data_IF_830154970189
#
_entry.id   IF_830154970189
#
_cell.length_a   1.000
_cell.length_b   1.000
_cell.length_c   1.000
_cell.angle_alpha   90.00
_cell.angle_beta   90.00
_cell.angle_gamma   90.00
#
_symmetry.space_group_name_H-M   'P 1'
#
loop_
_entity.id
_entity.type
_entity.pdbx_description
1 polymer ?
#
# COMPACT_ATOMS: atom_id res chain seq x y z
N UNK A 1 28.26 -19.39 38.54
CA UNK A 1 29.57 -19.16 37.75
C UNK A 1 28.39 -18.09 36.89
N UNK A 2 27.63 -18.23 36.13
CA UNK A 2 26.84 -17.26 35.24
C UNK A 2 26.26 -15.80 35.88
N UNK A 3 25.41 -15.90 37.57
CA UNK A 3 25.22 -15.28 38.02
C UNK A 3 26.54 -13.74 38.54
N UNK A 4 27.38 -14.63 38.85
CA UNK A 4 28.43 -13.87 40.42
C UNK A 4 29.71 -13.98 39.85
N UNK A 5 30.06 -14.15 39.24
CA UNK A 5 31.55 -14.63 38.34
C UNK A 5 32.48 -12.82 38.18
N UNK A 6 33.32 -12.72 38.71
CA UNK A 6 33.75 -11.22 38.45
C UNK A 6 34.40 -11.10 36.91
N UNK A 7 34.37 -12.28 36.08
CA UNK A 7 34.57 -12.32 34.48
C UNK A 7 33.03 -11.94 33.92
N UNK A 8 32.98 -10.89 32.98
CA UNK A 8 31.82 -10.69 32.50
C UNK A 8 31.75 -11.82 31.35
N UNK A 9 32.75 -12.44 30.67
CA UNK A 9 32.56 -13.31 29.39
C UNK A 9 32.37 -14.53 29.63
N UNK A 10 33.00 -15.21 30.81
CA UNK A 10 32.73 -16.16 32.30
C UNK A 10 31.57 -16.54 31.89
N UNK A 11 30.81 -15.03 32.95
CA UNK A 11 29.19 -15.07 32.53
C UNK A 11 28.52 -15.26 31.73
N UNK A 12 28.76 -14.58 30.50
CA UNK A 12 28.23 -14.68 29.05
C UNK A 12 28.61 -16.63 28.82
N UNK A 13 29.22 -16.97 28.47
CA UNK A 13 29.81 -18.15 28.45
C UNK A 13 28.83 -19.33 29.54
N UNK A 14 28.84 -18.93 31.14
CA UNK A 14 28.07 -19.92 31.43
C UNK A 14 26.25 -19.74 31.22
N UNK A 15 25.95 -18.37 30.46
CA UNK A 15 25.36 -18.21 30.56
C UNK A 15 23.90 -19.29 29.43
N UNK A 16 25.06 -19.24 28.04
CA UNK A 16 24.47 -19.69 26.92
C UNK A 16 25.19 -21.45 26.98
N UNK A 17 25.84 -21.85 27.82
CA UNK A 17 26.30 -23.35 28.27
C UNK A 17 25.16 -23.67 28.74
N UNK A 18 24.43 -22.64 29.76
CA UNK A 18 22.90 -23.42 30.57
C UNK A 18 21.77 -23.47 29.38
N UNK A 19 21.75 -22.37 28.77
CA UNK A 19 20.78 -22.56 27.52
C UNK A 19 20.99 -23.53 26.62
N UNK A 20 22.12 -23.66 25.96
CA UNK A 20 22.11 -25.33 25.29
C UNK A 20 22.10 -26.47 25.99
N UNK A 21 22.45 -26.72 27.44
CA UNK A 21 21.95 -27.72 28.25
C UNK A 21 20.51 -27.80 28.36
N UNK A 22 19.44 -26.72 28.25
CA UNK A 22 18.26 -26.81 29.09
C UNK A 22 18.14 -26.41 30.04
N UNK A 23 19.14 -25.81 31.01
CA UNK A 23 19.16 -25.90 31.82
C UNK A 23 19.09 -24.28 32.70
N UNK A 24 18.35 -23.48 31.76
CA UNK A 24 18.54 -22.18 31.75
C UNK A 24 17.32 -22.10 33.08
N UNK A 25 17.43 -21.10 33.84
CA UNK A 25 16.48 -20.42 34.19
C UNK A 25 15.90 -19.47 34.45
N UNK A 26 14.58 -18.91 34.93
CA UNK A 26 14.31 -17.63 35.12
C UNK A 26 15.24 -16.69 35.69
N UNK A 27 15.52 -16.99 37.38
CA UNK A 27 16.36 -16.33 38.20
C UNK A 27 17.63 -15.96 37.89
N UNK A 28 18.23 -17.23 36.87
CA UNK A 28 19.50 -16.89 36.32
C UNK A 28 19.42 -16.21 35.38
N UNK A 29 18.32 -15.31 34.21
CA UNK A 29 17.93 -14.51 33.32
C UNK A 29 17.73 -13.42 33.85
N UNK A 30 17.18 -13.21 35.00
CA UNK A 30 16.53 -11.95 35.83
C UNK A 30 18.16 -11.56 36.37
N UNK A 31 18.94 -12.35 37.01
CA UNK A 31 19.94 -12.04 37.14
C UNK A 31 21.17 -11.44 36.06
N UNK A 32 21.12 -11.95 34.89
CA UNK A 32 21.86 -11.71 33.72
C UNK A 32 21.43 -9.85 33.30
N UNK A 33 19.50 -9.75 33.14
CA UNK A 33 18.88 -8.39 33.17
C UNK A 33 19.07 -7.46 34.38
N UNK A 34 19.73 -7.76 35.30
CA UNK A 34 20.63 -6.67 36.76
C UNK A 34 20.98 -6.59 36.58
N UNK A 35 22.52 -6.86 35.73
CA UNK A 35 23.91 -7.29 35.49
C UNK A 35 24.39 -5.58 35.09
N UNK A 36 25.28 -4.85 36.02
CA UNK A 36 25.59 -3.94 35.51
C UNK A 36 26.71 -3.21 34.45
N UNK A 37 26.94 -4.73 33.56
CA UNK A 37 27.51 -4.32 32.33
C UNK A 37 26.18 -4.66 31.30
N UNK A 38 26.68 -4.20 30.51
CA UNK A 38 25.15 -4.16 29.44
C UNK A 38 25.37 -4.66 28.40
N UNK A 39 27.04 -5.65 27.92
CA UNK A 39 26.81 -6.69 27.24
C UNK A 39 26.04 -8.17 28.08
N UNK A 40 26.57 -8.10 29.07
CA UNK A 40 25.39 -8.79 29.96
C UNK A 40 23.88 -9.00 29.93
N UNK A 41 23.55 -7.74 29.97
CA UNK A 41 22.24 -7.37 29.92
C UNK A 41 21.39 -7.83 28.56
N UNK A 42 22.08 -7.84 27.53
CA UNK A 42 21.80 -7.82 25.92
C UNK A 42 22.02 -9.05 26.29
N UNK A 43 22.87 -9.99 26.38
CA UNK A 43 23.11 -11.82 26.78
C UNK A 43 21.64 -12.23 27.48
N UNK A 44 21.40 -11.69 28.45
CA UNK A 44 20.34 -12.50 29.13
C UNK A 44 19.32 -11.90 29.15
N UNK A 45 18.62 -10.96 27.91
CA UNK A 45 17.67 -10.82 26.80
C UNK A 45 17.54 -11.85 26.27
N UNK A 46 18.71 -12.11 25.04
CA UNK A 46 19.09 -12.74 24.28
C UNK A 46 18.24 -14.48 24.70
N UNK A 47 19.29 -14.83 25.56
CA UNK A 47 18.94 -16.30 26.56
C UNK A 47 17.26 -16.25 26.57
N UNK A 48 16.88 -14.86 27.59
CA UNK A 48 15.76 -14.79 28.26
C UNK A 48 14.56 -16.01 26.70
N UNK A 49 14.87 -15.17 25.50
CA UNK A 49 14.07 -15.57 23.92
C UNK A 49 13.45 -16.99 24.28
N UNK A 50 14.74 -17.92 24.82
CA UNK A 50 14.55 -19.83 24.53
C UNK A 50 13.38 -20.02 25.46
N UNK A 51 13.50 -19.43 26.87
CA UNK A 51 11.97 -19.43 28.12
C UNK A 51 10.82 -18.90 26.88
N UNK A 52 10.79 -17.57 26.52
CA UNK A 52 9.50 -17.21 26.45
C UNK A 52 8.95 -17.36 24.93
N UNK A 53 9.28 -18.42 24.05
CA UNK A 53 9.04 -19.29 22.40
C UNK A 53 7.95 -20.02 22.85
N UNK A 54 7.51 -20.11 24.19
CA UNK A 54 6.46 -20.67 24.57
C UNK A 54 4.60 -20.60 24.97
N UNK A 55 4.89 -19.45 25.46
CA UNK A 55 3.77 -18.99 26.32
C UNK A 55 3.02 -17.64 26.03
N UNK A 56 2.00 -17.91 25.65
CA UNK A 56 0.72 -16.39 25.75
C UNK A 56 0.86 -15.60 26.82
N UNK A 57 1.24 -16.04 27.94
CA UNK A 57 1.69 -15.68 28.91
C UNK A 57 3.00 -15.01 29.37
N UNK A 58 3.54 -13.89 29.43
CA UNK A 58 5.13 -13.31 29.79
C UNK A 58 5.73 -13.31 30.82
N UNK A 59 4.87 -13.28 31.75
CA UNK A 59 5.39 -13.19 33.30
C UNK A 59 6.16 -11.70 33.71
N UNK A 60 6.95 -12.29 34.59
CA UNK A 60 7.78 -11.20 35.17
C UNK A 60 9.23 -11.43 34.28
N UNK A 61 9.62 -11.71 33.66
CA UNK A 61 10.25 -12.01 33.16
C UNK A 61 10.35 -10.85 31.33
N UNK A 62 9.49 -11.12 30.84
CA UNK A 62 9.10 -10.34 29.95
C UNK A 62 8.92 -8.67 30.49
N UNK A 63 8.62 -7.98 31.17
CA UNK A 63 8.29 -7.55 32.40
C UNK A 63 10.02 -6.89 32.62
N UNK A 64 10.65 -8.18 33.21
CA UNK A 64 12.15 -7.22 32.95
C UNK A 64 12.44 -7.26 31.67
N UNK A 65 12.60 -7.55 31.05
CA UNK A 65 13.07 -7.26 29.36
C UNK A 65 12.43 -5.93 28.89
N UNK A 66 10.99 -5.39 29.44
CA UNK A 66 10.21 -4.10 29.19
C UNK A 66 11.31 -2.53 29.92
N UNK A 67 11.47 -2.85 30.77
CA UNK A 67 11.92 -2.21 31.66
C UNK A 67 13.71 -1.53 31.09
N UNK A 68 14.21 -2.66 30.16
CA UNK A 68 15.99 -2.32 29.69
C UNK A 68 15.12 -1.87 28.34
N UNK A 69 13.91 -2.03 28.35
CA UNK A 69 13.69 -0.51 26.87
C UNK A 69 14.43 0.53 27.12
N UNK A 70 14.17 1.41 28.14
CA UNK A 70 15.13 2.54 28.60
C UNK A 70 16.43 2.43 29.07
N UNK A 71 17.27 1.48 28.77
CA UNK A 71 18.43 0.70 29.27
C UNK A 71 19.34 2.41 29.12
N UNK A 72 21.05 2.73 29.50
CA UNK A 72 21.79 4.20 28.98
C UNK A 72 22.58 3.50 27.77
N UNK A 73 22.51 2.07 27.50
CA UNK A 73 23.46 1.08 26.50
C UNK A 73 22.79 1.31 25.17
N UNK A 74 22.58 1.60 24.31
CA UNK A 74 21.81 1.62 22.82
C UNK A 74 21.65 0.33 22.23
N UNK A 75 22.89 -0.70 22.50
CA UNK A 75 22.83 -2.05 22.52
C UNK A 75 21.93 -2.65 23.01
N UNK A 76 21.52 -2.92 24.23
CA UNK A 76 20.72 -3.16 25.30
C UNK A 76 19.25 -3.11 24.52
N UNK A 77 18.89 -1.81 24.45
CA UNK A 77 17.86 -1.20 23.99
C UNK A 77 17.09 -1.63 22.61
N UNK A 78 18.45 -2.16 21.71
CA UNK A 78 18.63 -2.63 20.29
C UNK A 78 17.98 -3.84 20.67
N UNK A 79 18.73 -4.69 21.56
CA UNK A 79 17.99 -6.44 21.57
C UNK A 79 17.06 -6.17 22.28
N UNK A 80 16.52 -5.09 22.85
CA UNK A 80 14.61 -5.05 23.43
C UNK A 80 13.72 -5.08 22.36
N UNK A 81 14.34 -4.18 21.05
CA UNK A 81 13.52 -3.96 20.05
C UNK A 81 13.73 -5.35 18.90
N UNK A 82 15.01 -6.21 18.98
CA UNK A 82 14.99 -7.31 18.34
C UNK A 82 13.79 -8.53 18.98
N UNK A 83 14.22 -8.32 19.87
CA UNK A 83 13.53 -9.78 21.30
C UNK A 83 11.78 -9.54 20.44
N UNK A 84 11.15 -8.19 21.14
CA UNK A 84 10.12 -7.69 20.99
C UNK A 84 9.24 -8.38 19.37
N UNK A 85 10.38 -7.84 18.49
CA UNK A 85 9.91 -8.62 17.19
C UNK A 85 9.92 -9.90 16.77
N UNK A 86 10.86 -10.67 17.38
CA UNK A 86 11.45 -12.20 17.27
C UNK A 86 10.29 -12.91 17.80
N UNK A 87 9.35 -12.42 19.28
CA UNK A 87 8.25 -12.84 19.95
C UNK A 87 7.04 -12.57 19.59
N UNK A 88 7.29 -11.48 18.55
CA UNK A 88 5.83 -10.96 17.81
C UNK A 88 4.89 -10.16 19.18
N UNK A 89 5.38 -9.82 20.46
CA UNK A 89 4.72 -8.66 21.38
C UNK A 89 3.79 -8.07 20.45
N UNK A 90 2.84 -7.43 21.14
CA UNK A 90 1.86 -6.99 21.30
C UNK A 90 2.56 -4.95 20.72
N UNK A 91 2.38 -4.61 20.06
CA UNK A 91 2.86 -3.14 19.72
C UNK A 91 3.86 -2.78 19.34
N UNK A 92 4.86 -3.50 19.31
CA UNK A 92 5.80 -3.94 19.06
C UNK A 92 6.70 -2.96 18.04
N UNK A 93 5.94 -2.61 16.77
CA UNK A 93 5.93 -1.63 16.26
C UNK A 93 6.37 -0.44 16.98
N UNK A 94 5.05 0.20 17.41
CA UNK A 94 4.93 1.74 17.92
C UNK A 94 5.88 1.51 18.70
N UNK A 95 6.14 0.26 19.66
CA UNK A 95 7.57 0.84 20.91
C UNK A 95 8.43 0.80 20.11
N UNK A 96 8.95 0.37 19.17
CA UNK A 96 9.98 0.48 18.06
C UNK A 96 10.06 2.14 17.33
N UNK A 97 8.85 2.70 17.03
CA UNK A 97 9.12 3.50 16.62
C UNK A 97 9.40 4.89 17.76
N UNK A 98 9.05 4.49 18.85
CA UNK A 98 9.26 5.51 19.64
C UNK A 98 10.77 5.65 19.92
N UNK A 99 11.28 4.18 20.56
CA UNK A 99 12.42 4.11 20.37
C UNK A 99 13.72 5.04 19.49
N UNK A 100 13.50 4.61 18.32
CA UNK A 100 13.83 5.45 16.61
C UNK A 100 13.54 6.86 16.57
N UNK A 101 12.54 6.90 17.34
CA UNK A 101 12.23 8.84 17.50
C UNK A 101 12.65 9.23 18.48
N UNK A 102 13.08 8.81 19.54
CA UNK A 102 13.91 8.85 20.52
C UNK A 102 15.30 9.16 20.84
N UNK A 103 16.10 8.51 20.07
CA UNK A 103 17.39 7.79 20.26
C UNK A 103 18.03 8.77 19.62
N UNK A 104 19.57 8.86 19.96
CA UNK A 104 20.37 9.84 19.57
C UNK A 104 21.18 8.69 19.31
N UNK A 105 21.32 7.45 19.28
CA UNK A 105 22.29 6.29 18.22
C UNK A 105 21.77 6.29 17.07
N UNK A 106 22.90 6.21 16.35
CA UNK A 106 22.79 5.43 15.33
C UNK A 106 22.06 4.51 14.66
N UNK A 107 22.90 3.56 15.60
CA UNK A 107 22.60 2.05 15.54
C UNK A 107 21.39 1.68 15.94
N UNK A 108 20.28 2.62 16.89
CA UNK A 108 19.10 2.45 17.11
C UNK A 108 18.35 2.73 15.80
N UNK A 109 18.82 4.30 15.20
CA UNK A 109 17.64 4.58 14.46
C UNK A 109 17.68 3.89 13.17
N UNK A 110 19.21 3.50 12.63
CA UNK A 110 19.62 2.81 11.31
C UNK A 110 19.25 0.92 11.12
N UNK A 111 19.24 0.53 12.67
CA UNK A 111 18.90 -0.73 12.91
C UNK A 111 17.26 -0.89 12.93
N UNK A 112 16.89 -0.21 13.91
CA UNK A 112 15.21 -0.18 14.59
C UNK A 112 14.53 0.32 13.15
N UNK A 113 14.92 1.33 12.41
CA UNK A 113 14.67 1.66 11.20
C UNK A 113 14.22 0.14 9.72
N UNK A 114 15.56 -0.51 9.78
CA UNK A 114 15.52 -2.14 8.97
C UNK A 114 14.77 -2.76 9.83
N UNK A 115 14.49 -3.11 10.52
CA UNK A 115 13.47 -3.86 11.72
C UNK A 115 12.21 -3.59 11.30
N UNK A 116 11.69 -2.46 11.17
CA UNK A 116 10.10 -2.04 10.93
C UNK A 116 9.92 -1.98 9.66
N UNK A 117 10.79 -1.46 8.57
CA UNK A 117 10.70 -1.74 7.12
C UNK A 117 10.50 -3.20 6.95
N UNK A 118 9.28 -3.25 6.66
CA UNK A 118 8.63 -4.74 5.83
C UNK A 118 9.28 -4.51 4.68
N UNK A 119 9.82 -6.36 4.30
CA UNK A 119 10.48 -6.62 2.89
C UNK A 119 9.03 -6.26 2.32
N UNK A 120 8.93 -5.29 1.24
CA UNK A 120 7.63 -5.31 0.53
C UNK A 120 7.40 -6.75 0.40
N UNK A 121 6.10 -7.01 0.90
CA UNK A 121 5.43 -8.36 -0.09
C UNK A 121 4.55 -7.48 -1.37
N UNK A 122 5.57 -7.14 -1.74
CA UNK A 122 5.61 -7.12 -3.39
C UNK A 122 4.14 -7.33 -4.17
N UNK A 123 3.07 -6.91 -4.30
CA UNK A 123 2.48 -7.68 -5.23
C UNK A 123 2.91 -8.81 -6.23
N UNK A 124 2.12 -9.97 -5.89
CA UNK A 124 2.73 -11.26 -6.73
C UNK A 124 2.56 -11.13 -8.35
N UNK A 125 3.60 -10.06 -8.62
CA UNK A 125 4.02 -10.53 -10.21
C UNK A 125 4.89 -10.39 -10.45
N UNK A 126 5.35 -10.81 -11.39
CA UNK A 126 6.81 -11.30 -11.78
C UNK A 126 7.55 -9.98 -12.38
N UNK A 127 7.99 -9.50 -11.77
CA UNK A 127 8.64 -7.82 -11.56
C UNK A 127 10.17 -8.42 -12.04
N UNK A 128 10.81 -7.73 -13.20
CA UNK A 128 11.87 -7.47 -13.85
C UNK A 128 12.99 -7.22 -12.86
N UNK A 129 14.38 -7.72 -13.11
CA UNK A 129 15.25 -7.06 -12.60
C UNK A 129 15.43 -5.59 -12.19
N UNK A 130 15.30 -4.91 -13.41
CA UNK A 130 15.06 -3.73 -13.22
C UNK A 130 14.09 -2.99 -12.57
N UNK A 131 12.50 -3.44 -12.42
CA UNK A 131 11.62 -2.92 -11.70
C UNK A 131 12.08 -3.38 -9.72
N UNK A 132 12.88 -4.39 -9.97
CA UNK A 132 12.70 -4.96 -8.47
C UNK A 132 14.15 -3.77 -7.66
N UNK A 133 15.00 -3.73 -8.46
CA UNK A 133 15.70 -2.33 -7.87
C UNK A 133 15.37 -1.07 -8.04
N UNK A 134 14.01 -0.69 -8.70
CA UNK A 134 13.52 0.67 -8.74
C UNK A 134 12.67 0.46 -7.40
N UNK A 135 11.50 -0.49 -7.24
CA UNK A 135 11.18 -0.96 -5.85
C UNK A 135 12.28 -0.88 -4.36
N UNK A 136 13.52 -0.90 -4.57
CA UNK A 136 14.11 -0.82 -3.51
C UNK A 136 14.50 0.63 -3.10
N UNK A 137 14.82 0.60 -4.22
CA UNK A 137 15.77 2.24 -4.04
C UNK A 137 14.46 3.07 -3.63
N UNK A 138 13.18 2.84 -4.10
CA UNK A 138 11.82 3.63 -3.85
C UNK A 138 11.87 3.24 -2.10
N UNK A 139 12.10 2.36 -1.39
CA UNK A 139 11.96 1.72 -0.11
C UNK A 139 12.81 2.37 0.40
N UNK A 140 14.05 2.53 0.06
CA UNK A 140 15.29 3.55 0.81
C UNK A 140 15.08 4.81 1.02
N UNK A 141 14.56 5.44 -0.43
CA UNK A 141 14.01 6.66 -0.31
C UNK A 141 12.69 6.72 0.84
N UNK A 142 12.33 6.29 0.99
CA UNK A 142 10.72 6.10 1.89
C UNK A 142 11.09 5.84 3.03
N UNK A 143 12.48 5.24 3.82
CA UNK A 143 12.79 4.92 5.00
C UNK A 143 13.30 5.93 5.42
N UNK A 144 14.28 6.82 4.32
CA UNK A 144 14.87 8.53 4.59
C UNK A 144 14.34 9.42 5.02
N UNK A 145 12.85 9.41 4.05
CA UNK A 145 12.42 11.38 3.72
C UNK A 145 10.67 10.94 4.35
N UNK A 146 10.09 9.83 3.58
CA UNK A 146 8.81 9.73 3.85
C UNK A 146 8.62 9.47 5.29
N UNK A 147 8.59 8.63 6.00
CA UNK A 147 8.23 7.61 6.95
C UNK A 147 8.04 8.62 8.23
N UNK A 148 8.78 9.69 8.35
CA UNK A 148 8.85 10.71 9.36
C UNK A 148 7.26 11.21 9.28
N UNK A 149 6.71 11.48 8.05
CA UNK A 149 5.31 11.93 8.35
C UNK A 149 4.37 10.64 7.72
N UNK A 150 4.68 9.95 7.02
CA UNK A 150 3.43 9.15 6.84
C UNK A 150 3.69 7.33 7.82
N UNK A 151 4.61 7.61 8.45
CA UNK A 151 4.95 5.94 9.19
C UNK A 151 5.29 5.11 8.65
N UNK A 152 5.95 4.15 8.85
CA UNK A 152 6.61 3.09 8.63
C UNK A 152 5.88 2.03 7.87
N UNK A 153 4.78 2.20 8.37
CA UNK A 153 3.66 1.38 7.57
C UNK A 153 2.24 1.99 6.60
N UNK A 154 3.31 3.18 6.25
CA UNK A 154 2.30 4.40 5.40
C UNK A 154 0.56 4.75 6.03
N UNK A 155 0.37 4.51 7.26
CA UNK A 155 -0.71 5.06 7.77
C UNK A 155 -0.88 6.17 8.40
N UNK A 156 -0.01 7.20 8.09
CA UNK A 156 0.20 8.26 8.98
C UNK A 156 1.41 7.89 10.37
N UNK A 157 2.14 8.97 10.62
CA UNK A 157 2.25 9.14 11.80
C UNK A 157 2.15 9.84 12.96
N UNK A 158 1.54 9.03 14.07
CA UNK A 158 1.04 9.76 14.98
C UNK A 158 1.30 10.71 15.76
N UNK A 159 0.46 11.62 15.79
CA UNK A 159 1.20 12.87 16.47
C UNK A 159 1.25 12.83 18.29
N UNK A 160 2.39 13.38 18.87
CA UNK A 160 2.52 12.94 19.95
C UNK A 160 1.78 14.19 21.21
N UNK A 161 1.02 12.85 22.18
CA UNK A 161 -0.21 13.14 22.54
C UNK A 161 -1.49 13.16 22.38
N UNK A 162 -1.65 12.84 20.86
CA UNK A 162 -2.95 12.01 20.19
C UNK A 162 -2.65 11.00 19.13
N UNK A 163 -2.74 9.66 19.69
CA UNK A 163 -2.60 8.88 19.07
C UNK A 163 -3.94 8.56 17.30
N UNK A 164 -5.03 9.06 17.91
CA UNK A 164 -6.02 8.95 16.97
C UNK A 164 -5.71 10.68 16.15
N UNK A 165 -4.58 11.72 16.02
CA UNK A 165 -4.14 12.68 14.75
C UNK A 165 -2.77 11.65 14.30
N UNK A 166 -2.84 11.73 12.86
CA UNK A 166 -1.73 11.28 11.59
C UNK A 166 -1.19 12.74 11.69
N UNK A 167 0.28 12.72 11.45
CA UNK A 167 0.73 14.01 10.69
C UNK A 167 0.28 14.19 9.57
N UNK A 168 0.89 13.29 8.83
CA UNK A 168 0.39 13.08 7.10
C UNK A 168 -1.57 12.21 7.39
N UNK A 169 -1.80 11.69 5.67
CA UNK A 169 -2.67 11.15 5.49
C UNK A 169 -2.05 9.34 5.77
N UNK A 170 -2.97 8.67 5.33
CA UNK A 170 -2.42 7.26 5.03
C UNK A 170 -2.16 7.21 3.91
N UNK A 171 -1.33 6.11 3.24
CA UNK A 171 -0.76 6.20 1.50
C UNK A 171 -1.49 4.60 1.66
N UNK A 172 -1.60 3.48 2.11
CA UNK A 172 -2.69 2.68 2.19
C UNK A 172 -3.85 2.63 1.68
N UNK A 173 -4.28 2.07 0.92
CA UNK A 173 -5.42 2.32 0.11
C UNK A 173 -5.62 3.80 -0.25
N UNK A 174 -5.09 4.79 -0.50
CA UNK A 174 -5.30 5.87 -0.73
C UNK A 174 -5.58 5.94 -2.16
N UNK A 175 -6.85 6.60 -2.56
CA UNK A 175 -7.29 6.85 -3.88
C UNK A 175 -6.24 7.59 -5.05
N UNK A 176 -5.55 8.31 -4.41
CA UNK A 176 -4.71 9.66 -5.14
C UNK A 176 -3.35 8.54 -5.00
N UNK A 177 -3.01 7.70 -4.71
CA UNK A 177 -1.66 7.06 -4.79
C UNK A 177 -1.84 6.29 -6.20
N UNK A 178 -3.38 5.55 -6.32
CA UNK A 178 -3.40 4.66 -7.11
C UNK A 178 -3.87 5.14 -8.54
N UNK A 179 -4.30 6.41 -8.80
CA UNK A 179 -5.02 7.73 -9.51
C UNK A 179 -3.68 7.95 -10.60
N UNK A 180 -4.11 7.39 -12.01
CA UNK A 180 -3.55 8.34 -12.98
C UNK A 180 -1.80 8.93 -12.45
N UNK A 181 -1.46 9.83 -12.81
CA UNK A 181 0.03 10.63 -12.47
C UNK A 181 -0.34 11.67 -10.91
N UNK A 182 -1.79 11.27 -10.41
CA UNK A 182 -1.79 11.85 -8.89
C UNK A 182 -0.94 12.23 -8.19
N UNK A 183 0.11 10.93 -7.83
CA UNK A 183 1.26 10.71 -6.62
C UNK A 183 2.64 11.51 -7.30
N UNK A 184 2.56 11.23 -8.96
CA UNK A 184 4.15 12.08 -9.38
C UNK A 184 3.50 13.26 -9.40
N UNK A 185 2.11 14.32 -9.66
CA UNK A 185 1.94 15.45 -9.39
C UNK A 185 2.31 15.88 -7.95
N UNK A 186 1.37 15.08 -7.07
CA UNK A 186 1.55 15.95 -5.81
C UNK A 186 3.64 15.92 -5.27
N UNK A 187 3.96 14.83 -5.68
CA UNK A 187 5.71 14.54 -5.70
C UNK A 187 6.19 15.97 -6.09
N UNK A 188 5.70 16.34 -7.44
CA UNK A 188 6.28 17.57 -7.85
C UNK A 188 5.90 18.77 -7.37
N UNK A 189 4.79 19.06 -6.76
CA UNK A 189 4.38 20.16 -6.58
C UNK A 189 3.76 20.44 -4.78
N UNK A 190 3.80 19.15 -4.50
CA UNK A 190 2.85 19.13 -3.04
C UNK A 190 1.53 19.34 -2.88
N UNK A 191 0.75 19.15 -2.04
CA UNK A 191 -0.78 18.68 -1.91
C UNK A 191 -1.14 19.81 -0.71
N UNK A 192 -2.24 19.93 -1.02
CA UNK A 192 -2.78 20.95 0.21
C UNK A 192 -3.89 20.82 0.16
N UNK A 193 -4.92 21.37 1.41
CA UNK A 193 -6.25 21.13 1.89
C UNK A 193 -6.92 20.06 1.98
N UNK A 194 -8.31 19.66 1.92
CA UNK A 194 -8.35 18.32 2.91
C UNK A 194 -8.28 17.15 1.77
N UNK A 195 -8.22 16.49 2.63
CA UNK A 195 -7.92 14.76 1.95
C UNK A 195 -8.89 14.10 2.51
N UNK A 196 -10.07 13.69 1.41
CA UNK A 196 -11.03 12.90 2.02
C UNK A 196 -11.57 13.38 3.07
N UNK A 197 -12.16 14.73 3.25
CA UNK A 197 -12.55 15.36 4.18
C UNK A 197 -12.21 15.76 5.55
N UNK A 198 -10.87 15.59 5.82
CA UNK A 198 -10.06 15.31 6.34
C UNK A 198 -8.71 16.42 6.55
N UNK A 199 -8.87 17.37 7.43
CA UNK A 199 -7.38 18.23 7.60
C UNK A 199 -6.37 17.69 8.06
N UNK A 200 -5.17 18.14 7.62
CA UNK A 200 -4.06 18.00 8.17
C UNK A 200 -2.90 18.67 8.42
N UNK A 201 -2.38 18.66 9.86
CA UNK A 201 -1.77 20.09 10.52
C UNK A 201 -0.54 20.64 9.14
N UNK A 202 -0.13 19.07 8.51
CA UNK A 202 1.46 19.58 7.45
C UNK A 202 0.76 19.81 6.19
N UNK A 203 0.89 20.50 5.16
CA UNK A 203 1.17 19.98 3.55
C UNK A 203 1.98 18.98 3.08
N UNK A 204 1.92 18.83 2.15
CA UNK A 204 2.51 17.80 1.31
C UNK A 204 3.52 18.71 1.12
N UNK A 205 4.61 18.56 1.55
CA UNK A 205 6.03 19.71 0.58
C UNK A 205 6.20 18.61 -0.67
N UNK A 206 6.61 19.59 -1.44
CA UNK A 206 7.24 19.38 -3.28
C UNK A 206 8.77 18.58 -3.01
N UNK A 207 8.86 17.77 -3.53
CA UNK A 207 9.94 16.83 -3.84
C UNK A 207 10.58 17.16 -5.37
N UNK A 208 10.30 18.67 -6.02
CA UNK A 208 10.75 18.88 -6.99
C UNK A 208 12.24 18.98 -7.42
N UNK A 209 12.68 19.56 -6.20
CA UNK A 209 14.57 19.09 -6.32
C UNK A 209 15.22 17.89 -6.59
N UNK A 210 14.51 16.73 -6.45
CA UNK A 210 14.58 15.25 -6.72
C UNK A 210 14.94 15.07 -8.27
N UNK A 211 16.13 13.95 -8.54
CA UNK A 211 15.82 13.76 -10.27
C UNK A 211 14.46 12.80 -10.68
N UNK A 212 14.53 12.55 -11.62
CA UNK A 212 12.63 12.01 -12.35
C UNK A 212 13.38 10.51 -12.14
N UNK A 213 15.00 10.16 -11.94
CA UNK A 213 14.56 8.63 -11.09
C UNK A 213 14.08 8.56 -9.94
N UNK A 214 14.79 9.10 -9.06
CA UNK A 214 13.74 9.24 -7.56
C UNK A 214 12.83 9.49 -7.56
N UNK A 215 12.09 10.04 -8.46
CA UNK A 215 10.22 10.50 -8.28
C UNK A 215 9.86 9.13 -8.66
N UNK A 216 10.16 8.73 -9.91
CA UNK A 216 9.79 7.57 -10.67
C UNK A 216 10.20 6.28 -9.40
N UNK A 217 11.30 5.85 -8.51
CA UNK A 217 11.77 4.89 -7.90
C UNK A 217 10.64 4.77 -6.04
N UNK A 218 10.25 6.13 -5.49
CA UNK A 218 9.50 6.40 -4.64
C UNK A 218 7.68 5.98 -5.04
N UNK A 219 6.99 6.76 -6.78
CA UNK A 219 6.31 6.51 -6.74
C UNK A 219 5.91 4.99 -7.14
N UNK A 220 6.98 3.95 -7.48
CA UNK A 220 6.63 2.60 -7.15
C UNK A 220 6.86 1.73 -6.20
N UNK A 221 7.66 2.54 -5.67
CA UNK A 221 7.37 1.69 -4.18
C UNK A 221 6.12 1.79 -3.49
N UNK A 222 5.34 3.33 -3.16
CA UNK A 222 4.17 3.91 -2.82
C UNK A 222 2.75 2.97 -3.51
N UNK A 223 2.92 2.63 -4.51
CA UNK A 223 1.77 1.91 -5.29
C UNK A 223 1.87 0.58 -5.10
N UNK A 224 3.35 0.29 -4.63
CA UNK A 224 3.12 -1.42 -4.54
C UNK A 224 3.54 -1.50 -3.14
N UNK A 225 3.55 -1.14 -2.31
CA UNK A 225 3.68 -1.28 -0.78
C UNK A 225 2.11 -1.15 0.07
N UNK A 226 2.03 -1.72 1.11
CA UNK A 226 0.95 -1.19 2.20
C UNK A 226 -0.18 -1.61 1.58
N UNK A 227 -0.06 -3.00 0.87
CA UNK A 227 -1.59 -3.58 0.05
C UNK A 227 -1.79 -2.68 -1.06
N UNK A 228 -0.95 -1.42 -1.70
CA UNK A 228 -1.34 -0.96 -2.74
C UNK A 228 -0.87 -2.02 -3.91
N UNK A 229 -1.32 -1.96 -5.30
CA UNK A 229 -1.12 -2.43 -6.66
C UNK A 229 -1.29 -1.27 -7.41
N UNK A 230 -0.24 -1.10 -8.50
CA UNK A 230 -0.13 -0.10 -9.28
C UNK A 230 0.72 -0.45 -10.47
N UNK A 231 0.49 0.26 -11.77
CA UNK A 231 1.80 0.02 -12.30
C UNK A 231 2.87 1.14 -12.18
N UNK A 232 3.82 0.54 -12.63
CA UNK A 232 4.95 1.03 -12.69
C UNK A 232 5.18 2.48 -13.57
N UNK A 233 6.10 3.21 -13.24
CA UNK A 233 6.72 4.77 -13.92
C UNK A 233 8.01 4.80 -13.77
N UNK A 234 8.50 4.96 -15.48
CA UNK A 234 10.07 5.49 -15.64
C UNK A 234 10.49 6.78 -15.12
N UNK A 235 11.45 7.16 -15.42
CA UNK A 235 11.98 8.72 -15.53
C UNK A 235 11.52 9.69 -16.53
N UNK A 236 10.88 8.87 -17.95
CA UNK A 236 11.01 9.48 -18.78
C UNK A 236 9.16 10.02 -18.66
N UNK A 237 9.01 9.41 -18.07
CA UNK A 237 7.24 9.74 -17.59
C UNK A 237 7.35 10.77 -16.86
N UNK A 238 8.12 10.70 -15.72
CA UNK A 238 8.47 11.92 -14.97
C UNK A 238 8.63 13.16 -15.79
N UNK A 239 9.82 12.72 -16.48
CA UNK A 239 10.35 14.00 -17.14
C UNK A 239 9.12 14.60 -17.96
N UNK A 240 8.56 13.94 -18.40
CA UNK A 240 7.72 14.70 -19.43
C UNK A 240 6.75 15.73 -18.60
N UNK A 241 6.20 14.74 -17.44
CA UNK A 241 4.86 15.37 -16.45
C UNK A 241 5.70 16.55 -15.77
N UNK A 242 6.87 17.14 -15.37
CA UNK A 242 7.49 17.84 -15.06
C UNK A 242 8.06 19.05 -15.93
N UNK A 243 7.31 18.63 -17.22
CA UNK A 243 7.84 20.00 -18.23
C UNK A 243 6.52 20.49 -18.50
N UNK A 244 5.25 19.47 -18.53
CA UNK A 244 3.97 20.08 -18.70
C UNK A 244 3.60 20.33 -17.63
N UNK A 245 3.84 20.54 -16.59
CA UNK A 245 3.51 21.01 -14.58
C UNK A 245 4.39 21.89 -14.56
N UNK A 246 5.72 22.76 -15.37
CA UNK A 246 6.89 22.95 -15.02
C UNK A 246 6.27 25.10 -14.69
N UNK A 247 5.04 25.25 -15.08
CA UNK A 247 4.87 26.58 -14.72
C UNK A 247 3.82 26.36 -13.00
N UNK A 248 3.80 25.68 -12.91
CA UNK A 248 2.60 25.74 -11.23
C UNK A 248 3.69 25.87 -10.42
N UNK A 249 3.60 26.53 -9.32
CA UNK A 249 4.07 26.80 -8.27
C UNK A 249 3.39 26.85 -6.69
N UNK A 250 1.92 26.31 -7.05
CA UNK A 250 1.05 26.40 -5.93
C UNK A 250 1.12 24.82 -5.47
N UNK A 251 0.76 24.30 -4.50
CA UNK A 251 0.34 22.70 -4.06
C UNK A 251 -0.98 22.32 -5.06
N UNK A 252 -0.83 21.36 -5.01
CA UNK A 252 -2.38 20.37 -5.63
C UNK A 252 -3.40 20.12 -4.82
N UNK A 253 -4.74 20.31 -4.79
CA UNK A 253 -5.35 20.69 -4.21
C UNK A 253 -6.05 19.02 -4.75
N UNK A 254 -7.11 18.04 -3.75
CA UNK A 254 -7.38 16.88 -4.05
C UNK A 254 -8.58 17.18 -5.87
N UNK A 255 -9.05 18.58 -5.62
CA UNK A 255 -10.65 18.54 -6.63
C UNK A 255 -9.52 18.93 -7.95
N UNK A 256 -8.13 19.35 -7.72
CA UNK A 256 -7.38 19.90 -9.17
C UNK A 256 -7.37 18.05 -9.89
N UNK A 257 -6.32 17.46 -8.78
CA UNK A 257 -5.90 16.63 -9.40
C UNK A 257 -6.92 15.30 -9.40
N UNK A 258 -8.20 15.81 -8.92
CA UNK A 258 -9.67 14.29 -9.62
C UNK A 258 -9.81 15.16 -10.75
N UNK A 259 -10.11 16.54 -10.66
CA UNK A 259 -10.13 16.99 -12.50
C UNK A 259 -9.75 16.85 -13.60
N UNK A 260 -8.50 16.49 -13.65
CA UNK A 260 -7.14 16.04 -14.12
C UNK A 260 -7.56 14.92 -14.95
N UNK A 261 -8.24 14.03 -14.24
CA UNK A 261 -8.68 12.42 -14.63
C UNK A 261 -9.89 12.57 -15.32
N UNK A 262 -9.73 11.36 -16.11
CA UNK A 262 -11.03 11.34 -16.53
C UNK A 262 -11.97 11.06 -15.47
N UNK A 263 -13.19 11.53 -16.01
CA UNK A 263 -14.38 11.88 -15.46
C UNK A 263 -15.65 11.04 -15.72
N UNK A 264 -15.93 10.08 -14.00
CA UNK A 264 -17.42 9.14 -14.74
C UNK A 264 -17.99 10.25 -15.11
N UNK A 265 -18.69 9.69 -16.52
CA UNK A 265 -20.25 10.31 -16.67
C UNK A 265 -21.12 9.83 -16.11
N UNK A 266 -22.17 11.35 -15.65
CA UNK A 266 -22.94 11.39 -14.47
C UNK A 266 -24.06 10.84 -15.18
N UNK A 267 -25.15 11.23 -14.23
CA UNK A 267 -26.64 10.67 -14.92
C UNK A 267 -26.56 8.48 -14.65
N UNK A 268 -26.19 8.16 -14.13
CA UNK A 268 -26.03 6.20 -14.15
C UNK A 268 -27.53 6.42 -14.32
N UNK A 269 -28.42 6.74 -13.33
CA UNK A 269 -29.62 6.11 -13.47
C UNK A 269 -30.54 6.29 -14.45
N UNK A 270 -29.91 7.22 -15.65
CA UNK A 270 -30.46 7.11 -16.93
C UNK A 270 -30.32 6.08 -17.83
N UNK A 271 -28.60 5.33 -17.67
CA UNK A 271 -28.73 4.27 -18.66
C UNK A 271 -29.61 3.43 -18.52
N UNK A 272 -30.14 2.85 -20.04
CA UNK A 272 -30.12 1.63 -20.04
C UNK A 272 -29.12 0.37 -19.93
N UNK A 273 -29.22 -0.79 -19.30
CA UNK A 273 -28.40 -1.49 -19.36
C UNK A 273 -29.20 -2.81 -19.49
N UNK A 274 -27.85 -3.48 -20.29
CA UNK A 274 -28.49 -4.72 -20.71
C UNK A 274 -27.19 -5.69 -21.17
N UNK A 275 -27.18 -7.23 -20.38
CA UNK A 275 -26.11 -7.92 -20.46
C UNK A 275 -26.97 -9.89 -21.38
N UNK A 276 -26.05 -10.48 -21.86
CA UNK A 276 -26.73 -11.44 -21.76
C UNK A 276 -26.52 -12.85 -20.84
N UNK A 277 -25.87 -12.37 -19.47
CA UNK A 277 -26.15 -13.05 -18.25
C UNK A 277 -26.86 -12.17 -17.04
N UNK A 278 -27.87 -13.04 -16.15
CA UNK A 278 -28.10 -12.26 -15.04
C UNK A 278 -28.64 -10.79 -15.26
N UNK A 279 -28.97 -10.44 -16.03
CA UNK A 279 -29.29 -9.38 -16.47
C UNK A 279 -30.64 -8.22 -15.92
N UNK A 280 -31.32 -8.99 -15.14
CA UNK A 280 -32.07 -9.06 -13.76
C UNK A 280 -31.54 -8.32 -12.65
N UNK A 281 -30.22 -8.29 -12.16
CA UNK A 281 -29.12 -7.43 -10.96
C UNK A 281 -28.15 -6.98 -11.85
N UNK A 282 -28.17 -6.60 -12.99
CA UNK A 282 -26.81 -5.84 -13.76
C UNK A 282 -27.02 -4.47 -13.61
N UNK A 283 -27.76 -3.56 -12.92
CA UNK A 283 -28.02 -2.32 -12.26
C UNK A 283 -27.19 -2.32 -11.20
N UNK A 284 -27.05 -3.48 -10.20
CA UNK A 284 -26.36 -3.46 -9.19
C UNK A 284 -25.16 -3.15 -9.20
N UNK A 285 -24.55 -3.59 -10.61
CA UNK A 285 -23.00 -3.32 -11.09
C UNK A 285 -22.84 -1.72 -11.84
N UNK A 286 -23.72 -0.74 -11.18
CA UNK A 286 -23.82 0.79 -11.93
C UNK A 286 -24.23 1.36 -11.20
N UNK A 287 -24.64 0.78 -9.34
CA UNK A 287 -25.39 1.77 -8.71
C UNK A 287 -24.73 2.67 -7.52
N UNK A 288 -23.89 2.61 -7.97
CA UNK A 288 -22.69 3.45 -7.08
C UNK A 288 -22.25 2.92 -5.45
N UNK A 289 -22.79 1.83 -4.78
CA UNK A 289 -22.88 1.08 -3.60
C UNK A 289 -21.57 -0.29 -3.94
N UNK A 290 -20.75 0.30 -3.26
CA UNK A 290 -19.35 -0.58 -3.74
C UNK A 290 -19.53 -1.92 -3.32
N UNK A 291 -20.70 -2.26 -2.26
CA UNK A 291 -21.13 -3.59 -1.61
C UNK A 291 -22.00 -4.09 -2.47
N UNK A 292 -22.73 -3.84 -2.98
CA UNK A 292 -24.00 -4.77 -4.70
C UNK A 292 -22.69 -4.92 -5.44
N UNK A 293 -23.11 -5.85 -6.22
CA UNK A 293 -22.42 -6.19 -7.47
C UNK A 293 -23.43 -7.04 -8.91
N UNK A 294 -23.16 -6.92 -9.69
CA UNK A 294 -23.62 -7.87 -10.88
C UNK A 294 -22.56 -8.70 -11.04
N UNK A 295 -22.73 -10.33 -11.54
CA UNK A 295 -22.28 -11.28 -11.65
C UNK A 295 -22.71 -11.92 -12.58
N UNK A 296 -21.82 -12.74 -13.68
CA UNK A 296 -22.69 -13.87 -14.43
C UNK A 296 -23.26 -14.65 -14.63
N UNK A 297 -22.65 -15.17 -12.41
CA UNK A 297 -23.17 -16.62 -11.99
C UNK A 297 -22.65 -17.74 -12.47
N UNK A 298 -22.12 -17.69 -13.77
CA UNK A 298 -21.53 -18.61 -14.18
C UNK A 298 -19.69 -18.32 -14.71
N UNK A 299 -19.54 -19.67 -14.46
CA UNK A 299 -17.66 -19.30 -15.06
C UNK A 299 -17.42 -18.60 -15.63
N UNK A 300 -16.01 -17.83 -16.19
CA UNK A 300 -15.91 -16.83 -17.21
C UNK A 300 -15.33 -17.89 -18.24
N UNK A 301 -16.45 -17.80 -19.39
CA UNK A 301 -15.94 -18.30 -20.53
C UNK A 301 -16.22 -17.17 -21.71
N UNK A 302 -14.95 -17.13 -23.21
CA UNK A 302 -15.52 -16.33 -23.82
C UNK A 302 -16.97 -16.07 -24.57
N UNK A 303 -17.24 -14.70 -24.50
CA UNK A 303 -18.51 -14.31 -24.97
C UNK A 303 -19.84 -13.11 -24.08
N UNK A 304 -19.41 -13.84 -22.64
CA UNK A 304 -20.50 -12.92 -21.60
C UNK A 304 -20.31 -11.56 -21.68
N UNK A 305 -21.04 -10.92 -22.12
CA UNK A 305 -21.24 -8.92 -22.44
C UNK A 305 -22.25 -8.44 -21.65
N UNK A 306 -21.78 -7.14 -21.18
CA UNK A 306 -22.27 -5.93 -20.83
C UNK A 306 -23.15 -4.90 -21.76
N UNK A 307 -23.86 -4.87 -22.26
CA UNK A 307 -23.65 -3.27 -23.00
C UNK A 307 -24.79 -2.43 -22.22
N UNK A 308 -24.04 -0.85 -22.90
CA UNK A 308 -24.45 0.25 -22.13
C UNK A 308 -24.80 1.42 -22.90
N UNK A 309 -26.49 1.57 -23.23
CA UNK A 309 -27.04 2.71 -23.97
C UNK A 309 -27.17 3.80 -22.74
N UNK A 310 -26.77 5.36 -23.58
CA UNK A 310 -26.93 6.52 -22.89
C UNK A 310 -27.86 6.89 -23.46
N UNK A 311 -28.68 7.94 -22.40
CA UNK A 311 -29.75 8.37 -23.21
C UNK A 311 -29.59 10.37 -24.51
N UNK A 312 -28.39 10.42 -24.38
CA UNK A 312 -28.05 10.87 -25.53
C UNK A 312 -26.48 10.74 -26.05
N UNK A 313 -25.99 10.82 -27.03
CA UNK A 313 -24.67 10.40 -27.60
C UNK A 313 -23.65 11.64 -26.70
N UNK A 314 -22.77 10.85 -26.08
CA UNK A 314 -21.41 11.66 -24.86
C UNK A 314 -20.42 10.97 -25.52
N UNK A 315 -19.47 11.94 -25.02
CA UNK A 315 -17.93 11.80 -25.45
C UNK A 315 -17.23 11.17 -24.40
N UNK A 316 -16.78 10.40 -24.84
CA UNK A 316 -16.45 9.00 -24.04
C UNK A 316 -14.88 8.64 -24.00
N UNK A 317 -13.98 8.72 -23.33
CA UNK A 317 -12.03 8.27 -23.19
C UNK A 317 -12.32 6.71 -22.90
N UNK A 318 -13.38 6.30 -22.01
CA UNK A 318 -12.64 4.66 -21.49
C UNK A 318 -13.86 4.49 -20.58
N UNK A 319 -13.18 3.41 -19.97
CA UNK A 319 -13.97 2.67 -18.86
C UNK A 319 -13.39 2.11 -18.11
N UNK A 320 -14.28 2.33 -16.84
CA UNK A 320 -13.64 1.55 -15.70
C UNK A 320 -14.76 0.29 -15.14
N UNK A 321 -14.36 -0.92 -14.75
CA UNK A 321 -15.04 -1.54 -14.15
C UNK A 321 -14.06 -2.48 -12.88
N UNK A 322 -14.82 -1.84 -11.88
CA UNK A 322 -14.14 -2.46 -10.41
C UNK A 322 -15.39 -3.68 -10.13
N UNK A 323 -14.42 -4.68 -9.71
CA UNK A 323 -15.17 -5.95 -9.17
C UNK A 323 -14.83 -6.16 -7.47
N UNK A 324 -14.75 -4.70 -6.83
CA UNK A 324 -14.73 -4.46 -5.52
C UNK A 324 -13.96 -5.98 -4.75
N UNK A 325 -14.84 -6.23 -3.51
CA UNK A 325 -14.32 -7.18 -2.51
C UNK A 325 -14.26 -8.87 -3.75
N UNK A 326 -14.96 -9.10 -4.66
CA UNK A 326 -14.43 -9.92 -5.85
C UNK A 326 -13.14 -9.80 -6.29
N UNK A 327 -12.47 -9.92 -5.43
CA UNK A 327 -11.38 -9.62 -6.47
C UNK A 327 -10.20 -10.29 -7.51
N UNK A 328 -11.08 -11.32 -7.68
CA UNK A 328 -10.56 -12.52 -8.25
C UNK A 328 -11.95 -12.60 -9.81
N UNK A 329 -12.70 -11.78 -9.61
CA UNK A 329 -13.84 -12.05 -10.41
C UNK A 329 -13.58 -10.72 -11.83
N UNK A 330 -12.58 -10.30 -11.90
CA UNK A 330 -12.62 -8.89 -12.93
C UNK A 330 -12.28 -9.94 -14.30
N UNK A 331 -12.75 -9.77 -15.52
CA UNK A 331 -12.61 -10.13 -16.75
C UNK A 331 -11.35 -10.34 -17.03
N UNK A 332 -11.05 -11.38 -17.53
CA UNK A 332 -9.13 -12.54 -17.79
C UNK A 332 -9.00 -11.57 -19.33
N UNK A 333 -9.92 -11.33 -20.41
CA UNK A 333 -9.63 -10.50 -21.47
C UNK A 333 -11.03 -9.99 -21.90
N UNK A 334 -11.00 -8.63 -22.38
CA UNK A 334 -12.19 -8.18 -23.04
C UNK A 334 -11.43 -7.35 -24.44
N UNK A 335 -12.76 -7.04 -24.78
CA UNK A 335 -13.06 -6.29 -26.12
C UNK A 335 -14.19 -5.04 -25.97
N UNK A 336 -13.78 -3.98 -26.14
CA UNK A 336 -14.99 -2.72 -26.44
C UNK A 336 -15.43 -2.63 -27.68
N UNK A 337 -16.82 -2.80 -28.00
CA UNK A 337 -17.39 -2.71 -29.55
C UNK A 337 -18.28 -0.96 -29.18
N UNK A 338 -19.00 -0.15 -30.30
CA UNK A 338 -19.20 0.84 -30.48
C UNK A 338 -20.95 0.16 -31.60
N UNK A 339 -21.92 1.10 -31.07
CA UNK A 339 -23.11 0.78 -31.83
C UNK A 339 -23.57 2.74 -32.57
N UNK A 340 -24.36 2.44 -33.27
CA UNK A 340 -25.42 3.33 -33.31
C UNK A 340 -26.85 2.92 -32.75
N UNK A 341 -26.91 2.02 -33.44
CA UNK A 341 -28.64 1.52 -32.69
C UNK A 341 -28.65 0.66 -31.74
N UNK A 342 -27.31 0.06 -30.82
CA UNK A 342 -27.51 -1.12 -30.26
C UNK A 342 -27.62 -2.20 -30.64
N UNK A 343 -27.66 -2.82 -32.00
CA UNK A 343 -28.39 -4.14 -32.68
C UNK A 343 -26.95 -4.73 -33.64
N UNK A 344 -26.49 -3.46 -33.98
CA UNK A 344 -25.44 -3.76 -35.26
C UNK A 344 -23.74 -3.29 -34.72
N UNK A 345 -22.68 -4.00 -34.44
CA UNK A 345 -21.79 -3.46 -33.52
C UNK A 345 -20.87 -3.44 -34.77
N UNK A 346 -19.90 -2.24 -34.65
CA UNK A 346 -18.98 -2.14 -35.15
C UNK A 346 -17.37 -2.62 -34.88
N UNK A 347 -16.75 -3.49 -35.82
CA UNK A 347 -14.97 -4.03 -35.24
C UNK A 347 -14.67 -3.45 -33.84
N UNK A 348 -14.42 -3.89 -32.88
CA UNK A 348 -13.60 -3.63 -31.65
C UNK A 348 -12.46 -2.40 -31.48
N UNK A 349 -12.66 -1.54 -31.08
CA UNK A 349 -11.90 -0.28 -30.70
C UNK A 349 -10.87 -0.64 -29.79
N UNK A 350 -10.72 -1.68 -28.70
CA UNK A 350 -9.63 -2.16 -28.04
C UNK A 350 -10.22 -3.36 -28.18
N UNK A 351 -8.87 -4.33 -27.75
CA UNK A 351 -9.23 -5.51 -26.78
C UNK A 351 -8.00 -5.33 -26.34
N UNK A 352 -8.32 -5.82 -24.78
CA UNK A 352 -6.97 -6.09 -23.88
C UNK A 352 -7.33 -7.46 -22.87
N UNK A 353 -6.52 -7.06 -21.39
CA UNK A 353 -6.40 -7.69 -20.29
C UNK A 353 -6.98 -7.37 -19.13
N UNK A 354 -7.61 -8.30 -18.13
CA UNK A 354 -7.82 -7.52 -16.69
C UNK A 354 -6.06 -8.65 -16.26
N UNK A 355 -6.03 -7.49 -15.29
CA UNK A 355 -4.76 -8.32 -14.49
C UNK A 355 -5.24 -8.01 -13.07
N UNK A 356 -6.19 -6.91 -12.34
CA UNK A 356 -6.64 -6.97 -10.89
C UNK A 356 -8.33 -6.68 -10.85
N UNK A 357 -8.67 -6.73 -9.58
CA UNK A 357 -9.96 -6.30 -9.65
C UNK A 357 -10.32 -4.54 -10.39
N UNK A 358 -9.42 -3.50 -10.25
CA UNK A 358 -9.56 -2.91 -11.16
C UNK A 358 -8.89 -2.59 -12.56
N UNK A 359 -9.75 -3.24 -13.64
CA UNK A 359 -10.02 -2.72 -14.92
C UNK A 359 -10.15 -1.36 -15.39
N UNK A 360 -8.99 -0.59 -15.64
CA UNK A 360 -8.87 0.35 -16.59
C UNK A 360 -9.36 0.30 -18.27
N UNK A 361 -9.67 0.98 -19.00
CA UNK A 361 -10.12 0.92 -20.12
C UNK A 361 -9.51 1.84 -20.88
N UNK A 362 -8.61 2.33 -21.50
CA UNK A 362 -8.60 3.01 -22.07
C UNK A 362 -8.43 3.71 -23.52
N UNK A 363 -9.67 3.96 -24.24
CA UNK A 363 -9.68 3.85 -25.65
C UNK A 363 -8.61 4.49 -26.50
N UNK A 364 -8.23 4.19 -27.40
CA UNK A 364 -7.27 4.57 -28.94
C UNK A 364 -7.25 6.70 -28.46
N UNK A 365 -8.58 6.68 -28.37
CA UNK A 365 -9.27 8.56 -28.42
C UNK A 365 -10.28 8.42 -28.11
N UNK A 366 -10.65 9.74 -27.49
CA UNK A 366 -12.41 9.71 -27.32
C UNK A 366 -13.06 9.94 -28.50
N UNK A 367 -14.19 8.87 -28.31
CA UNK A 367 -15.15 8.50 -28.82
C UNK A 367 -16.87 9.28 -28.63
N UNK A 368 -17.63 9.76 -29.87
CA UNK A 368 -19.06 10.22 -29.39
C UNK A 368 -19.71 8.82 -29.91
N UNK A 369 -20.76 8.47 -28.60
CA UNK A 369 -21.51 7.47 -28.82
C UNK A 369 -22.36 7.28 -27.70
N UNK A 370 -23.74 6.51 -28.16
CA UNK A 370 -24.45 6.34 -27.32
C UNK A 370 -24.32 4.99 -26.93
N UNK A 371 -23.65 4.13 -27.50
CA UNK A 371 -23.76 2.54 -27.39
C UNK A 371 -22.69 1.95 -27.22
N UNK A 372 -22.18 1.12 -26.02
CA UNK A 372 -21.38 0.94 -25.57
C UNK A 372 -21.62 -0.62 -25.45
N UNK A 373 -21.17 -1.61 -25.86
CA UNK A 373 -20.66 -3.03 -25.27
C UNK A 373 -19.32 -3.53 -24.81
N UNK A 374 -18.95 -4.08 -23.46
CA UNK A 374 -18.00 -4.51 -22.98
C UNK A 374 -17.97 -6.20 -23.24
N UNK A 375 -17.31 -6.98 -24.00
CA UNK A 375 -17.36 -8.24 -23.98
C UNK A 375 -16.21 -9.37 -23.59
N UNK A 376 -16.33 -9.73 -22.83
CA UNK A 376 -15.28 -10.68 -21.91
C UNK A 376 -15.10 -11.85 -22.85
N UNK A 377 -13.30 -12.22 -23.20
CA UNK A 377 -13.08 -12.69 -24.13
C UNK A 377 -12.23 -13.96 -23.23
N UNK A 378 -12.01 -13.23 -22.26
CA UNK A 378 -11.19 -14.89 -21.71
C UNK A 378 -11.50 -16.02 -20.89
N UNK A 379 -10.69 -16.68 -20.26
CA UNK A 379 -11.67 -17.73 -19.76
C UNK A 379 -10.48 -18.20 -18.21
N UNK A 380 -11.32 -18.31 -17.21
CA UNK A 380 -11.07 -19.18 -15.52
C UNK A 380 -11.82 -19.70 -15.21
N UNK A 381 -11.12 -20.73 -14.75
CA UNK A 381 -12.65 -21.93 -14.26
C UNK A 381 -12.50 -21.23 -12.82
N UNK A 382 -13.43 -21.83 -11.92
CA UNK A 382 -14.06 -21.35 -11.42
C UNK A 382 -13.99 -20.08 -10.72
N UNK A 383 -13.97 -19.08 -11.61
CA UNK A 383 -14.38 -17.80 -11.39
C UNK A 383 -15.23 -16.96 -12.28
N UNK A 384 -16.21 -16.11 -11.63
CA UNK A 384 -17.07 -15.41 -12.46
C UNK A 384 -16.69 -14.32 -13.43
N UNK A 385 -17.52 -13.73 -13.70
CA UNK A 385 -17.38 -12.40 -13.84
C UNK A 385 -18.38 -11.24 -13.17
N UNK A 386 -17.66 -10.40 -12.32
CA UNK A 386 -18.03 -9.63 -11.71
C UNK A 386 -18.00 -8.31 -11.83
N UNK A 387 -19.05 -7.64 -11.67
CA UNK A 387 -19.00 -5.71 -11.83
C UNK A 387 -19.67 -4.94 -10.27
N UNK A 388 -18.88 -4.76 -9.52
CA UNK A 388 -19.33 -3.50 -8.51
C UNK A 388 -19.73 -2.85 -8.81
N UNK A 389 -19.13 -2.20 -9.66
CA UNK A 389 -18.97 -0.68 -10.37
C UNK A 389 -18.35 -0.42 -11.82
N UNK A 390 -19.43 -0.14 -12.62
CA UNK A 390 -19.12 -0.07 -14.16
C UNK A 390 -19.18 1.61 -14.12
N UNK A 391 -18.08 2.21 -14.81
CA UNK A 391 -18.06 3.98 -15.00
C UNK A 391 -17.89 4.02 -16.33
N UNK A 392 -18.24 4.96 -17.29
CA UNK A 392 -17.73 5.19 -18.28
C UNK A 392 -17.31 6.93 -17.84
N UNK A 393 -15.95 6.53 -18.61
CA UNK A 393 -15.26 7.60 -18.38
C UNK A 393 -15.07 8.84 -19.50
N UNK A 394 -16.02 9.93 -19.30
CA UNK A 394 -15.42 11.60 -20.44
C UNK A 394 -13.94 11.69 -19.91
N UNK A 395 -13.30 12.55 -21.00
CA UNK A 395 -12.14 12.99 -20.73
C UNK A 395 -11.80 14.32 -19.34
N UNK A 396 -10.92 14.50 -19.17
CA UNK A 396 -10.49 15.39 -17.90
C UNK A 396 -11.26 16.73 -18.44
N UNK A 397 -11.88 17.67 -17.24
CA UNK A 397 -12.36 18.73 -17.64
C UNK A 397 -11.45 19.58 -17.51
N UNK A 398 -10.30 19.32 -17.51
CA UNK A 398 -8.63 20.27 -17.47
C UNK A 398 -7.48 19.22 -17.96
N UNK A 399 -6.84 19.53 -18.84
CA UNK A 399 -5.76 19.34 -19.38
C UNK A 399 -4.52 19.91 -19.60
#
# INVERSE_FOLDING_TARGET
MAANDPNPLARIHALWTLEGLNALSPEMINSALSASEPQIRAQGIRAAESILKGSGDHGDLATGIEVLAADKDPSVQLQVIMTRKLLKWPDWKAKAQTAIATSTSAGIREIGSKLLAETPKLAAGDFSKEQKASLARGQEIFSSVCFACHGFDGKGMPMAGNANVTLAPPLAGSKTVKRGDSLQRVLLHGLAGPIEGKTYESQMMTMASNSDQWIADITNYVRNSFGNQGPLVGAPEIKKLRADTARRTTPWTIAELEALSPQPVEAKSTWVLSSNFNESELSRGCDGDATSRWTTKKEQTPGAWVSVKLPAPELIEGILLDSGTSQNDYPRAYKVELSKDGKTWDPPIIEGKGSSALTEIHFPKPVTTSFIRITQTGSAPGKYWSIHELKLLAPAKAR
#
